data_IF_562337057580
#
_entry.id   IF_562337057580
#
_cell.length_a   1.000
_cell.length_b   1.000
_cell.length_c   1.000
_cell.angle_alpha   90.00
_cell.angle_beta   90.00
_cell.angle_gamma   90.00
#
_symmetry.space_group_name_H-M   'P 1'
#
loop_
_entity.id
_entity.type
_entity.pdbx_description
1 polymer ?
#
# COMPACT_ATOMS: atom_id res chain seq x y z
N UNK A 1 52.29 -15.18 -34.59
CA UNK A 1 50.94 -14.83 -33.45
C UNK A 1 51.74 -13.72 -32.81
N UNK A 2 50.96 -12.66 -32.71
CA UNK A 2 50.91 -11.45 -32.03
C UNK A 2 51.68 -11.81 -30.33
N UNK A 3 52.69 -11.57 -29.75
CA UNK A 3 53.51 -11.76 -28.36
C UNK A 3 52.71 -11.01 -27.28
N UNK A 4 51.85 -11.04 -26.32
CA UNK A 4 50.98 -10.80 -25.48
C UNK A 4 51.90 -10.32 -24.96
N UNK A 5 52.43 -8.77 -24.07
CA UNK A 5 53.52 -8.44 -23.48
C UNK A 5 53.13 -8.36 -22.26
N UNK A 6 53.02 -8.69 -21.16
CA UNK A 6 52.89 -8.98 -19.57
C UNK A 6 53.13 -7.01 -19.46
N UNK A 7 52.70 -5.73 -18.57
CA UNK A 7 53.27 -4.95 -18.24
C UNK A 7 54.49 -4.65 -17.67
N UNK A 8 54.69 -5.75 -17.03
CA UNK A 8 56.51 -5.62 -16.45
C UNK A 8 57.10 -6.22 -17.52
N UNK A 9 57.01 -6.94 -18.91
CA UNK A 9 58.09 -6.95 -19.93
C UNK A 9 57.91 -5.74 -20.69
N UNK A 10 56.75 -4.89 -20.72
CA UNK A 10 57.02 -3.54 -21.68
C UNK A 10 57.39 -2.74 -21.14
N UNK A 11 57.41 -2.41 -19.66
CA UNK A 11 58.01 -1.70 -18.96
C UNK A 11 59.56 -1.93 -18.98
N UNK A 12 60.08 -2.89 -19.07
CA UNK A 12 61.31 -3.44 -18.98
C UNK A 12 62.44 -3.22 -20.10
N UNK A 13 61.56 -2.97 -21.21
CA UNK A 13 62.54 -2.54 -22.41
C UNK A 13 62.57 -0.72 -22.91
N UNK A 14 62.68 -0.14 -21.84
CA UNK A 14 62.69 1.36 -21.49
C UNK A 14 64.36 1.95 -22.18
N UNK A 15 64.54 2.44 -23.31
CA UNK A 15 65.07 3.83 -23.36
C UNK A 15 64.97 4.39 -22.47
N UNK A 16 65.11 5.46 -22.05
CA UNK A 16 65.00 6.86 -21.32
C UNK A 16 64.80 7.69 -22.51
N UNK A 17 63.63 7.62 -22.93
CA UNK A 17 63.02 8.98 -23.85
C UNK A 17 61.25 8.97 -23.06
N UNK A 18 61.45 10.59 -23.36
CA UNK A 18 59.74 10.86 -23.25
C UNK A 18 59.09 10.30 -24.74
N UNK A 19 58.10 9.38 -24.19
CA UNK A 19 57.00 8.91 -25.43
C UNK A 19 55.85 9.75 -25.55
N UNK A 20 55.71 10.14 -26.93
CA UNK A 20 54.59 11.02 -27.28
C UNK A 20 53.08 10.92 -26.78
N UNK A 21 52.12 11.54 -25.98
CA UNK A 21 50.73 10.47 -25.50
C UNK A 21 50.13 10.13 -26.64
N UNK A 22 50.03 10.69 -27.88
CA UNK A 22 49.24 9.25 -28.87
C UNK A 22 50.26 8.44 -29.72
N UNK A 23 51.36 8.27 -29.21
CA UNK A 23 51.56 7.38 -29.91
C UNK A 23 51.23 6.07 -29.88
N UNK A 24 51.75 5.10 -31.28
CA UNK A 24 51.50 3.71 -31.20
C UNK A 24 52.04 2.98 -29.91
N UNK A 25 52.73 3.37 -29.35
CA UNK A 25 53.71 2.45 -28.34
C UNK A 25 53.35 2.94 -26.58
N UNK A 26 52.71 4.46 -26.70
CA UNK A 26 51.72 4.83 -25.89
C UNK A 26 50.51 4.22 -25.82
N UNK A 27 49.64 3.67 -26.76
CA UNK A 27 48.50 2.95 -26.63
C UNK A 27 48.71 1.40 -26.36
N UNK A 28 49.68 0.74 -26.74
CA UNK A 28 50.13 -0.61 -26.38
C UNK A 28 50.26 -0.62 -25.29
N UNK A 29 51.47 0.92 -24.67
CA UNK A 29 51.37 0.35 -22.94
C UNK A 29 50.29 0.67 -21.72
N UNK A 30 49.00 1.89 -22.76
CA UNK A 30 47.96 1.92 -22.06
C UNK A 30 47.04 0.64 -22.14
N UNK A 31 46.55 -0.14 -23.09
CA UNK A 31 46.17 -1.27 -23.13
C UNK A 31 47.16 -2.32 -22.39
N UNK A 32 47.63 -2.36 -22.01
CA UNK A 32 48.51 -3.15 -21.08
C UNK A 32 48.39 -2.82 -19.80
N UNK A 33 48.33 -1.29 -19.26
CA UNK A 33 47.80 -0.77 -18.00
C UNK A 33 46.23 -1.44 -17.49
N UNK A 34 45.19 -1.11 -18.67
CA UNK A 34 44.04 -1.09 -19.03
C UNK A 34 43.36 -2.74 -18.21
N UNK A 35 44.78 -3.42 -19.11
CA UNK A 35 44.17 -5.21 -19.29
C UNK A 35 44.93 -5.58 -17.62
N UNK A 36 46.21 -5.11 -17.16
CA UNK A 36 46.48 -5.04 -15.75
C UNK A 36 45.34 -5.02 -14.44
N UNK A 37 44.55 -3.52 -14.76
CA UNK A 37 43.68 -3.08 -14.09
C UNK A 37 42.50 -3.95 -13.93
N UNK A 38 41.98 -4.29 -15.24
CA UNK A 38 41.05 -5.66 -15.30
C UNK A 38 41.13 -6.40 -14.45
N UNK A 39 42.20 -7.21 -14.68
CA UNK A 39 42.63 -8.44 -14.02
C UNK A 39 42.60 -8.19 -12.77
N UNK A 40 43.31 -7.22 -11.99
CA UNK A 40 43.37 -6.94 -10.68
C UNK A 40 42.00 -6.97 -10.05
N UNK A 41 40.51 -5.81 -10.78
CA UNK A 41 39.46 -5.82 -10.72
C UNK A 41 38.86 -7.08 -10.29
N UNK A 42 38.84 -8.26 -11.63
CA UNK A 42 38.52 -9.49 -11.83
C UNK A 42 38.78 -10.29 -10.27
N UNK A 43 40.19 -10.39 -10.11
CA UNK A 43 41.03 -10.80 -8.73
C UNK A 43 39.97 -10.84 -7.92
N UNK A 44 40.30 -9.61 -7.13
CA UNK A 44 39.36 -8.89 -6.32
C UNK A 44 38.05 -9.38 -5.65
N UNK A 45 37.37 -9.04 -7.07
CA UNK A 45 35.91 -9.89 -7.13
C UNK A 45 36.08 -10.72 -6.56
N UNK A 46 37.16 -11.95 -7.17
CA UNK A 46 36.43 -13.40 -6.89
C UNK A 46 37.31 -13.90 -5.77
N UNK A 47 37.92 -12.83 -4.93
CA UNK A 47 38.51 -13.09 -3.60
C UNK A 47 37.61 -12.48 -2.66
N UNK A 48 36.76 -11.68 -3.34
CA UNK A 48 35.40 -11.45 -1.92
C UNK A 48 34.40 -12.32 -2.12
N UNK A 49 34.08 -12.74 -3.21
CA UNK A 49 33.43 -13.72 -3.69
C UNK A 49 33.53 -15.25 -2.76
N UNK A 50 34.87 -15.33 -3.12
CA UNK A 50 35.21 -16.83 -2.06
C UNK A 50 35.34 -16.31 -0.62
N UNK A 51 35.73 -15.12 0.03
CA UNK A 51 35.16 -15.15 1.41
C UNK A 51 33.93 -14.91 1.79
N UNK A 52 32.94 -14.55 1.24
CA UNK A 52 31.88 -14.52 1.15
C UNK A 52 31.07 -15.84 1.32
N UNK A 53 32.07 -16.86 0.31
CA UNK A 53 31.26 -17.89 0.54
C UNK A 53 32.34 -19.06 2.11
N UNK A 54 33.06 -18.56 2.09
CA UNK A 54 33.67 -19.18 3.70
C UNK A 54 32.91 -18.96 4.47
N UNK A 55 32.69 -17.56 4.58
CA UNK A 55 31.92 -16.84 5.78
C UNK A 55 30.38 -17.40 6.08
N UNK A 56 29.73 -17.82 4.89
CA UNK A 56 28.86 -18.52 4.57
C UNK A 56 28.62 -19.91 5.16
N UNK A 57 30.01 -20.67 5.17
CA UNK A 57 29.73 -21.99 5.43
C UNK A 57 30.67 -22.21 6.49
N UNK A 58 31.10 -21.31 7.51
CA UNK A 58 31.82 -21.01 8.61
C UNK A 58 30.48 -20.85 9.65
N UNK A 59 29.67 -20.21 9.24
CA UNK A 59 27.98 -19.98 9.97
C UNK A 59 27.31 -21.47 9.76
N UNK A 60 26.95 -22.34 8.96
CA UNK A 60 26.55 -23.11 9.24
C UNK A 60 27.26 -24.53 9.92
N UNK A 61 28.85 -24.55 10.10
CA UNK A 61 29.44 -25.41 10.62
C UNK A 61 29.30 -24.58 12.00
N UNK A 62 29.57 -23.60 12.59
CA UNK A 62 29.20 -23.28 14.04
C UNK A 62 28.01 -23.53 14.34
N UNK A 63 26.83 -23.45 13.61
CA UNK A 63 25.27 -23.88 13.91
C UNK A 63 25.05 -25.28 14.21
N UNK A 64 25.47 -26.16 13.75
CA UNK A 64 25.73 -27.26 14.11
C UNK A 64 26.56 -27.92 15.01
N UNK A 65 28.32 -27.03 15.13
CA UNK A 65 28.44 -27.41 16.37
C UNK A 65 27.79 -27.02 17.43
N UNK A 66 27.31 -25.66 17.86
CA UNK A 66 26.89 -25.50 18.56
C UNK A 66 25.35 -26.08 19.24
N UNK A 67 24.58 -26.55 18.13
CA UNK A 67 23.37 -26.63 18.50
C UNK A 67 23.65 -28.38 18.46
N UNK A 68 24.42 -29.39 18.64
CA UNK A 68 25.22 -30.24 18.48
C UNK A 68 23.87 -31.34 17.48
N UNK A 69 23.86 -30.65 16.03
CA UNK A 69 23.21 -31.27 15.05
C UNK A 69 24.13 -32.42 14.37
N UNK A 70 23.29 -33.63 14.43
CA UNK A 70 23.56 -34.88 13.96
C UNK A 70 23.27 -35.00 12.36
N UNK A 71 22.21 -34.47 12.51
CA UNK A 71 21.33 -34.61 10.81
C UNK A 71 19.68 -33.46 11.33
N UNK A 72 19.80 -32.45 9.82
CA UNK A 72 18.08 -31.81 9.26
C UNK A 72 17.60 -32.54 8.81
N UNK A 73 15.94 -32.42 9.34
CA UNK A 73 15.28 -32.52 7.89
C UNK A 73 15.08 -31.59 6.85
N UNK A 74 14.61 -31.81 6.08
CA UNK A 74 14.15 -30.52 4.43
C UNK A 74 13.92 -29.17 5.24
N UNK A 75 12.59 -29.51 6.59
CA UNK A 75 12.32 -28.02 7.10
C UNK A 75 12.90 -27.03 8.02
N UNK A 76 13.59 -27.91 8.73
CA UNK A 76 14.72 -27.82 9.37
C UNK A 76 15.49 -26.96 9.14
N UNK A 77 16.29 -27.09 7.78
CA UNK A 77 17.54 -27.01 7.22
C UNK A 77 16.65 -25.65 6.28
N UNK A 78 15.56 -25.78 5.88
CA UNK A 78 14.80 -24.02 5.62
C UNK A 78 14.86 -23.11 6.47
N UNK A 79 14.38 -23.54 7.86
CA UNK A 79 14.69 -22.91 8.84
C UNK A 79 15.61 -22.04 9.66
N UNK A 80 16.80 -23.00 9.18
CA UNK A 80 18.36 -22.45 9.08
C UNK A 80 18.72 -21.53 8.61
N UNK A 81 18.52 -21.76 7.09
CA UNK A 81 18.77 -20.85 5.75
C UNK A 81 17.67 -19.88 5.94
N UNK A 82 16.80 -19.53 6.33
CA UNK A 82 15.58 -18.31 7.29
C UNK A 82 16.48 -17.41 8.17
N UNK A 83 17.36 -18.42 8.89
CA UNK A 83 17.44 -17.32 10.29
C UNK A 83 18.91 -17.15 10.01
N UNK A 84 19.65 -17.27 9.26
CA UNK A 84 20.81 -17.15 8.79
C UNK A 84 20.84 -15.65 7.36
N UNK A 85 19.61 -15.49 7.14
CA UNK A 85 19.89 -14.21 6.13
C UNK A 85 20.10 -12.91 6.80
N UNK A 86 19.15 -12.73 8.18
CA UNK A 86 19.43 -11.23 8.71
C UNK A 86 20.96 -11.05 9.66
N UNK A 87 21.63 -12.07 9.66
CA UNK A 87 22.57 -12.31 10.02
C UNK A 87 23.96 -11.94 9.38
N UNK A 88 23.54 -12.65 8.17
CA UNK A 88 24.41 -12.40 6.64
C UNK A 88 24.51 -11.15 6.28
N UNK A 89 23.07 -10.38 6.35
CA UNK A 89 23.17 -9.26 5.72
C UNK A 89 23.59 -7.55 6.93
N UNK A 90 23.82 -8.29 8.02
CA UNK A 90 24.14 -7.26 9.40
C UNK A 90 26.08 -7.47 9.10
N UNK A 91 26.46 -8.60 8.82
CA UNK A 91 27.94 -9.49 8.40
C UNK A 91 28.52 -8.86 7.04
N UNK A 92 27.29 -8.18 6.01
CA UNK A 92 27.94 -7.21 5.23
C UNK A 92 27.88 -6.20 5.10
N UNK A 93 26.98 -4.95 5.96
CA UNK A 93 27.35 -3.92 6.55
C UNK A 93 28.28 -3.91 7.35
N UNK A 94 28.85 -4.33 8.79
CA UNK A 94 30.10 -4.33 9.49
C UNK A 94 31.35 -4.35 9.01
N UNK A 95 31.57 -4.46 7.52
CA UNK A 95 32.60 -4.81 7.16
C UNK A 95 32.89 -3.33 5.97
N UNK A 96 31.63 -2.62 6.05
CA UNK A 96 31.87 -1.71 5.30
C UNK A 96 31.73 0.19 6.47
N UNK A 97 30.93 -0.60 7.40
CA UNK A 97 30.14 0.90 8.46
C UNK A 97 30.60 0.78 9.77
N UNK A 98 32.02 1.44 9.98
CA UNK A 98 32.55 2.09 10.51
C UNK A 98 32.58 3.61 10.67
N UNK A 99 31.05 3.83 9.88
CA UNK A 99 30.63 5.57 9.59
C UNK A 99 29.62 5.73 8.98
N UNK A 100 28.51 4.82 9.59
CA UNK A 100 27.39 5.12 9.11
C UNK A 100 26.06 5.02 9.75
N UNK A 101 26.65 4.60 11.31
CA UNK A 101 25.33 4.43 12.29
C UNK A 101 25.27 6.28 12.59
N UNK A 102 25.35 7.32 11.89
CA UNK A 102 25.16 8.68 11.96
C UNK A 102 24.04 9.47 11.18
N UNK A 103 23.72 8.50 10.33
CA UNK A 103 22.65 9.20 9.16
C UNK A 103 21.88 8.68 8.54
N UNK A 104 21.10 7.29 9.79
CA UNK A 104 20.05 6.01 9.22
C UNK A 104 18.87 7.16 9.90
N UNK A 105 19.01 8.17 10.76
CA UNK A 105 17.90 8.82 11.72
C UNK A 105 17.57 9.78 10.09
N UNK A 106 18.16 10.35 9.20
CA UNK A 106 17.38 11.20 8.35
C UNK A 106 17.01 10.66 7.34
N UNK A 107 16.92 9.86 6.89
CA UNK A 107 16.31 8.91 5.63
C UNK A 107 14.45 8.78 5.90
N UNK A 108 14.02 8.72 7.20
CA UNK A 108 12.90 7.84 7.36
C UNK A 108 11.73 9.42 7.27
N UNK A 109 12.40 10.97 6.87
CA UNK A 109 11.82 11.68 7.19
C UNK A 109 11.00 12.46 5.61
N UNK A 110 12.05 11.75 4.55
CA UNK A 110 11.93 12.61 3.53
C UNK A 110 11.17 11.52 2.07
N UNK A 111 10.21 11.59 2.42
CA UNK A 111 9.39 10.41 1.16
C UNK A 111 8.35 11.17 0.67
N UNK A 112 8.31 12.61 0.29
CA UNK A 112 7.54 13.33 -0.61
C UNK A 112 8.10 14.06 -1.70
N UNK A 113 8.30 13.52 -2.35
CA UNK A 113 8.78 14.25 -3.85
C UNK A 113 8.61 13.24 -5.09
N UNK A 114 7.84 13.54 -6.10
CA UNK A 114 7.57 12.15 -7.29
C UNK A 114 8.75 13.22 -8.42
N UNK A 115 10.18 12.73 -7.88
CA UNK A 115 10.93 13.46 -8.97
C UNK A 115 12.04 12.09 -9.28
N UNK A 116 12.27 11.84 -10.41
CA UNK A 116 13.34 10.92 -11.17
C UNK A 116 14.39 10.70 -10.01
N UNK A 117 14.56 9.76 -8.39
CA UNK A 117 15.31 10.04 -7.61
C UNK A 117 16.45 9.65 -8.31
N UNK A 118 17.45 9.98 -8.48
CA UNK A 118 19.19 10.26 -9.25
C UNK A 118 18.91 9.65 -7.73
N UNK A 119 19.20 8.14 -7.22
CA UNK A 119 19.78 7.62 -6.25
C UNK A 119 21.60 7.85 -6.21
N UNK A 120 22.56 8.33 -5.38
CA UNK A 120 23.45 8.25 -5.30
C UNK A 120 24.06 6.61 -5.74
N UNK A 121 24.94 6.91 -6.22
CA UNK A 121 25.89 5.80 -6.77
C UNK A 121 26.14 4.83 -5.62
N UNK A 122 26.10 5.11 -4.23
CA UNK A 122 25.74 3.94 -3.48
C UNK A 122 24.61 3.73 -3.09
N UNK A 123 23.44 3.88 -3.37
CA UNK A 123 22.44 3.69 -3.41
C UNK A 123 21.80 3.05 -4.17
N UNK A 124 22.52 2.86 -5.18
CA UNK A 124 22.54 2.02 -6.68
C UNK A 124 22.82 0.84 -6.24
N UNK A 125 24.29 1.15 -5.79
CA UNK A 125 25.07 -0.48 -5.64
C UNK A 125 24.25 -0.85 -4.45
N UNK A 126 23.85 -0.20 -3.29
CA UNK A 126 23.26 -1.31 -2.39
C UNK A 126 21.83 -2.06 -2.93
N UNK A 127 21.19 -1.23 -3.36
CA UNK A 127 19.78 -1.62 -4.47
C UNK A 127 20.31 -2.84 -5.14
N UNK A 128 21.43 -2.89 -6.02
CA UNK A 128 21.85 -3.99 -6.93
C UNK A 128 22.30 -4.79 -5.72
N UNK A 129 22.90 -5.04 -4.73
CA UNK A 129 23.00 -5.99 -3.59
C UNK A 129 21.87 -6.76 -3.17
N UNK A 130 20.80 -5.71 -2.96
CA UNK A 130 19.74 -6.81 -2.08
C UNK A 130 18.70 -7.06 -3.33
N UNK A 131 19.06 -6.75 -4.54
CA UNK A 131 18.40 -7.74 -5.88
C UNK A 131 18.93 -8.82 -6.25
N UNK A 132 19.97 -8.69 -6.00
CA UNK A 132 21.02 -10.16 -6.24
C UNK A 132 21.04 -10.72 -5.09
N UNK A 133 20.87 -10.63 -4.06
CA UNK A 133 20.43 -11.85 -2.70
C UNK A 133 19.25 -12.10 -2.91
N UNK A 134 17.84 -11.18 -3.28
CA UNK A 134 16.74 -11.75 -3.24
C UNK A 134 16.93 -12.76 -4.53
N UNK A 135 17.56 -12.57 -5.13
CA UNK A 135 17.90 -13.12 -6.89
C UNK A 135 18.19 -14.77 -6.34
N UNK A 136 19.42 -14.80 -5.86
CA UNK A 136 19.68 -16.09 -5.05
C UNK A 136 19.26 -16.94 -4.65
N UNK A 137 18.27 -16.00 -3.46
CA UNK A 137 17.28 -16.98 -2.92
C UNK A 137 15.86 -17.22 -3.16
N UNK A 138 15.90 -17.16 -4.06
CA UNK A 138 14.25 -16.88 -5.49
C UNK A 138 14.88 -17.92 -6.37
N UNK A 139 16.26 -18.24 -6.62
CA UNK A 139 16.74 -19.10 -7.66
C UNK A 139 17.26 -20.47 -7.07
N UNK A 140 17.42 -20.11 -5.72
CA UNK A 140 18.07 -21.25 -4.38
C UNK A 140 19.35 -21.03 -4.29
N UNK A 141 19.48 -21.08 -2.36
CA UNK A 141 20.69 -20.88 -1.77
C UNK A 141 21.03 -22.00 -1.78
N UNK A 142 22.47 -22.12 -2.03
CA UNK A 142 23.42 -22.79 -2.14
C UNK A 142 24.06 -23.17 -0.53
N UNK A 143 23.40 -24.24 0.17
CA UNK A 143 24.24 -24.73 1.62
C UNK A 143 24.77 -25.94 1.04
N UNK A 144 25.54 -26.24 2.56
CA UNK A 144 25.94 -27.60 2.99
C UNK A 144 24.61 -28.25 3.05
N UNK A 145 24.78 -29.61 2.33
CA UNK A 145 23.84 -30.55 2.78
C UNK A 145 23.41 -31.33 4.09
N UNK A 146 22.98 -30.44 5.12
CA UNK A 146 22.78 -31.21 6.35
C UNK A 146 21.35 -32.44 6.66
N UNK A 147 21.52 -32.57 5.57
CA UNK A 147 20.13 -33.70 5.91
C UNK A 147 20.77 -34.94 5.76
N UNK A 148 22.11 -35.10 5.03
CA UNK A 148 22.90 -36.48 5.00
C UNK A 148 23.98 -35.93 6.44
N UNK A 149 24.43 -36.76 7.56
CA UNK A 149 24.83 -36.72 8.70
C UNK A 149 26.24 -37.27 8.26
N UNK A 150 26.92 -37.74 7.19
CA UNK A 150 28.11 -37.93 6.92
C UNK A 150 29.24 -36.51 6.40
N UNK A 151 27.80 -36.13 5.71
CA UNK A 151 28.40 -34.67 5.30
C UNK A 151 28.05 -33.12 6.31
N UNK A 152 27.40 -33.40 7.42
CA UNK A 152 27.85 -33.00 8.43
C UNK A 152 28.75 -33.05 8.98
N UNK A 153 28.84 -34.40 9.36
CA UNK A 153 30.27 -34.44 9.58
C UNK A 153 31.63 -33.90 9.14
N UNK A 154 31.50 -34.15 8.16
CA UNK A 154 32.71 -33.49 7.26
C UNK A 154 32.72 -31.85 7.68
N UNK A 155 31.43 -31.35 7.54
CA UNK A 155 31.27 -29.75 8.02
C UNK A 155 31.90 -29.35 9.04
N UNK A 156 31.80 -30.12 9.85
CA UNK A 156 32.30 -29.94 11.48
C UNK A 156 34.06 -30.42 11.28
N UNK A 157 34.00 -31.13 10.60
CA UNK A 157 36.03 -31.34 10.37
C UNK A 157 36.48 -30.45 9.82
N UNK A 158 35.61 -29.98 8.66
CA UNK A 158 36.23 -29.20 8.02
C UNK A 158 37.19 -27.65 8.33
N UNK A 159 38.64 -27.34 7.90
CA UNK A 159 38.72 -26.56 8.43
C UNK A 159 38.67 -24.91 7.82
N UNK A 160 37.69 -24.82 7.24
CA UNK A 160 37.69 -23.56 6.84
C UNK A 160 38.13 -22.41 5.65
N UNK A 161 39.01 -23.57 5.28
CA UNK A 161 40.06 -23.81 3.66
C UNK A 161 39.11 -23.67 2.49
N UNK A 162 38.69 -22.35 1.69
CA UNK A 162 38.13 -22.54 0.48
C UNK A 162 38.26 -23.81 -0.70
N UNK A 163 39.71 -24.45 -0.52
CA UNK A 163 40.34 -25.42 -1.36
C UNK A 163 39.72 -27.09 -1.18
N UNK A 164 39.72 -26.91 0.24
CA UNK A 164 38.99 -28.16 1.39
C UNK A 164 37.40 -28.15 0.96
N UNK A 165 36.70 -27.30 0.28
CA UNK A 165 35.04 -27.26 0.00
C UNK A 165 34.57 -28.04 -1.16
N UNK A 166 35.27 -29.19 -1.57
CA UNK A 166 35.10 -30.02 -2.93
C UNK A 166 34.54 -31.27 -2.04
N UNK A 167 34.99 -31.14 -0.70
CA UNK A 167 34.58 -32.77 0.41
C UNK A 167 33.42 -32.77 0.90
N UNK A 168 32.94 -31.31 0.92
CA UNK A 168 31.13 -31.45 1.09
C UNK A 168 30.28 -31.50 0.05
N UNK A 169 29.28 -31.89 0.44
CA UNK A 169 28.34 -31.84 -0.20
C UNK A 169 27.51 -30.61 -0.08
N UNK A 170 26.40 -29.74 -1.01
CA UNK A 170 25.89 -28.90 -1.37
C UNK A 170 24.60 -29.46 -2.05
N UNK A 171 23.92 -28.82 -1.76
CA UNK A 171 22.44 -28.25 -1.99
C UNK A 171 21.58 -27.21 -2.31
N UNK A 172 20.89 -27.23 -2.81
CA UNK A 172 20.16 -25.36 -3.42
C UNK A 172 18.51 -25.68 -2.68
N UNK A 173 18.55 -25.12 -1.61
CA UNK A 173 17.66 -24.52 -0.77
C UNK A 173 16.58 -23.37 -1.53
N UNK A 174 15.12 -23.68 -2.07
CA UNK A 174 14.49 -22.56 -2.43
C UNK A 174 13.67 -22.20 -1.08
N UNK A 175 13.05 -21.18 -1.10
CA UNK A 175 11.54 -20.52 -0.29
C UNK A 175 10.93 -21.35 -0.54
N UNK A 176 10.30 -22.76 0.39
CA UNK A 176 9.05 -23.29 -0.13
C UNK A 176 8.64 -22.21 -0.24
N UNK A 177 6.80 -22.11 -1.03
CA UNK A 177 5.92 -21.64 -0.68
C UNK A 177 4.65 -21.67 0.67
N UNK A 178 5.84 -21.69 1.51
CA UNK A 178 5.59 -21.61 3.06
C UNK A 178 4.78 -19.98 3.76
N UNK A 179 5.52 -18.99 2.69
CA UNK A 179 5.18 -17.68 2.96
C UNK A 179 3.53 -17.60 2.84
N UNK A 180 3.16 -18.20 1.96
CA UNK A 180 2.04 -17.70 1.32
C UNK A 180 0.70 -18.05 1.88
N UNK A 181 1.08 -19.79 2.67
CA UNK A 181 0.29 -20.32 3.87
C UNK A 181 0.37 -19.67 5.23
N UNK A 182 1.58 -19.03 5.55
CA UNK A 182 1.42 -18.02 6.61
C UNK A 182 0.98 -16.93 6.59
N UNK A 183 1.17 -16.46 5.43
CA UNK A 183 0.80 -14.78 5.43
C UNK A 183 -1.08 -14.60 5.39
N UNK A 184 -1.78 -16.47 4.95
CA UNK A 184 -2.71 -16.35 4.17
C UNK A 184 -3.84 -17.00 5.55
N UNK A 185 -3.01 -17.76 6.40
CA UNK A 185 -3.49 -17.80 8.32
C UNK A 185 -3.42 -16.46 9.15
N UNK A 186 -2.25 -15.69 8.87
CA UNK A 186 -1.91 -14.30 9.39
C UNK A 186 -3.40 -13.67 9.38
N UNK A 187 -3.46 -13.52 8.26
CA UNK A 187 -4.90 -12.66 7.27
C UNK A 187 -6.17 -13.18 8.20
N UNK A 188 -5.97 -14.56 7.63
CA UNK A 188 -7.23 -15.12 8.39
C UNK A 188 -7.64 -15.37 9.83
N UNK A 189 -6.55 -14.78 10.42
CA UNK A 189 -7.08 -15.01 12.06
C UNK A 189 -7.29 -13.70 12.54
N UNK A 190 -6.24 -12.65 11.40
CA UNK A 190 -6.38 -11.50 12.09
C UNK A 190 -7.95 -10.65 11.68
N UNK A 191 -8.55 -10.91 10.04
CA UNK A 191 -10.08 -11.00 9.66
C UNK A 191 -11.05 -11.85 10.75
N UNK A 192 -10.89 -12.51 11.07
CA UNK A 192 -12.09 -13.64 12.17
C UNK A 192 -11.56 -12.52 13.51
N UNK A 193 -10.50 -12.29 14.37
CA UNK A 193 -10.58 -11.47 15.20
C UNK A 193 -11.21 -10.09 15.16
N UNK A 194 -11.58 -9.15 13.88
CA UNK A 194 -12.29 -8.18 13.53
C UNK A 194 -13.83 -8.50 13.35
N UNK A 195 -13.94 -9.64 12.97
CA UNK A 195 -15.36 -9.81 12.95
C UNK A 195 -16.12 -10.08 14.28
N UNK A 196 -15.08 -10.61 14.65
CA UNK A 196 -15.55 -10.67 16.55
C UNK A 196 -15.96 -9.91 17.42
N UNK A 197 -14.95 -8.61 17.18
CA UNK A 197 -14.91 -7.71 17.37
C UNK A 197 -15.97 -6.39 16.89
N UNK A 198 -16.34 -6.54 15.54
CA UNK A 198 -17.57 -5.57 14.94
C UNK A 198 -18.63 -6.47 15.52
N UNK A 199 -18.83 -7.80 15.22
CA UNK A 199 -19.94 -8.73 15.94
C UNK A 199 -20.50 -7.99 17.70
N UNK A 200 -19.60 -8.02 18.18
CA UNK A 200 -19.92 -7.30 19.73
C UNK A 200 -20.02 -6.20 19.76
N UNK A 201 -20.14 -5.20 19.12
CA UNK A 201 -20.18 -3.84 18.84
C UNK A 201 -21.46 -3.27 18.29
N UNK A 202 -21.58 -4.53 17.17
CA UNK A 202 -23.18 -3.97 16.76
C UNK A 202 -24.16 -4.52 17.57
N UNK A 203 -24.53 -3.52 17.50
CA UNK A 203 -26.42 -3.30 18.03
C UNK A 203 -26.79 -4.07 17.14
N UNK A 204 -27.58 -5.42 17.46
CA UNK A 204 -28.66 -5.79 16.52
C UNK A 204 -29.89 -4.98 16.21
N UNK A 205 -30.05 -3.88 16.97
CA UNK A 205 -30.99 -3.10 16.43
C UNK A 205 -31.06 -1.73 15.71
N UNK A 206 -31.78 -1.92 14.45
CA UNK A 206 -31.65 -0.78 13.22
C UNK A 206 -32.25 0.38 14.37
N UNK A 207 -31.22 1.41 14.31
CA UNK A 207 -31.47 2.79 14.81
C UNK A 207 -32.69 3.57 14.38
N UNK A 208 -33.37 4.03 15.62
CA UNK A 208 -34.73 4.40 16.36
C UNK A 208 -35.14 5.40 14.92
N UNK A 209 -34.17 6.20 14.78
CA UNK A 209 -34.55 7.17 13.66
C UNK A 209 -34.99 6.88 12.12
N UNK A 210 -33.67 5.81 12.16
CA UNK A 210 -34.11 4.45 10.55
C UNK A 210 -35.25 3.83 10.66
N UNK A 211 -36.15 3.53 12.07
CA UNK A 211 -37.15 2.40 11.93
C UNK A 211 -38.31 3.41 11.52
N UNK A 212 -37.98 4.56 12.32
CA UNK A 212 -39.23 5.14 12.41
C UNK A 212 -39.48 6.03 10.49
N UNK A 213 -38.56 6.43 10.32
CA UNK A 213 -38.86 6.96 8.99
C UNK A 213 -39.01 5.48 7.92
N UNK A 214 -38.52 4.10 7.97
CA UNK A 214 -39.23 3.26 7.59
C UNK A 214 -40.70 2.65 7.75
N UNK A 215 -41.41 3.03 9.34
CA UNK A 215 -42.27 3.11 9.38
C UNK A 215 -43.68 4.04 9.22
N UNK A 216 -43.15 5.11 8.67
CA UNK A 216 -43.33 6.33 8.12
C UNK A 216 -43.81 5.80 6.55
N UNK A 217 -43.33 4.59 5.66
CA UNK A 217 -44.03 4.29 4.71
C UNK A 217 -43.98 5.36 3.31
N UNK A 218 -43.27 7.00 3.63
CA UNK A 218 -43.70 7.52 2.70
C UNK A 218 -42.66 7.29 1.34
N UNK A 219 -41.44 6.61 1.74
CA UNK A 219 -40.44 6.39 0.40
C UNK A 219 -40.59 4.56 0.87
N UNK A 220 -40.08 4.28 -0.45
CA UNK A 220 -39.66 2.71 -0.70
C UNK A 220 -38.47 2.34 -0.62
N UNK A 221 -37.45 1.78 0.01
CA UNK A 221 -36.03 1.98 -0.20
C UNK A 221 -35.40 0.43 -0.63
N UNK A 222 -35.10 1.06 -1.98
CA UNK A 222 -34.32 -0.20 -2.89
C UNK A 222 -33.05 -0.17 -2.55
N UNK A 223 -32.66 -1.50 -1.31
CA UNK A 223 -31.04 -1.50 -1.10
C UNK A 223 -30.77 -2.93 -1.50
N UNK A 224 -29.68 -3.07 -2.24
CA UNK A 224 -28.71 -4.38 -2.68
C UNK A 224 -27.64 -4.54 -1.71
N UNK A 225 -27.55 -5.76 -1.09
CA UNK A 225 -25.96 -5.76 -0.69
C UNK A 225 -24.69 -5.73 -2.06
N UNK A 226 -23.59 -5.61 -1.03
CA UNK A 226 -22.60 -5.45 -1.91
C UNK A 226 -22.66 -4.22 -3.29
N UNK A 227 -23.80 -3.06 -2.85
CA UNK A 227 -23.76 -2.11 -3.60
C UNK A 227 -23.54 -1.21 -2.74
N UNK A 228 -23.08 -0.13 -3.45
CA UNK A 228 -22.72 1.45 -2.82
C UNK A 228 -24.01 2.46 -3.08
N UNK A 229 -25.13 1.97 -4.10
CA UNK A 229 -26.23 2.50 -4.45
C UNK A 229 -27.39 2.59 -3.31
N UNK A 230 -27.91 3.40 -3.03
CA UNK A 230 -29.13 3.27 -2.41
C UNK A 230 -29.72 3.90 -3.23
N UNK A 231 -31.24 3.46 -3.71
CA UNK A 231 -32.73 4.47 -4.26
C UNK A 231 -33.62 4.32 -3.16
N UNK A 232 -34.09 5.60 -3.27
CA UNK A 232 -35.43 5.80 -2.60
C UNK A 232 -36.71 6.42 -3.51
N UNK A 233 -37.67 5.31 -3.47
CA UNK A 233 -38.90 5.48 -4.44
C UNK A 233 -40.08 5.83 -3.82
N UNK A 234 -40.80 6.72 -4.00
CA UNK A 234 -42.26 6.95 -4.27
C UNK A 234 -42.92 7.92 -5.15
N UNK A 235 -44.24 7.39 -5.19
CA UNK A 235 -45.42 8.09 -5.78
C UNK A 235 -45.76 9.07 -5.49
N UNK A 236 -45.68 10.32 -5.98
CA UNK A 236 -46.44 11.90 -5.61
C UNK A 236 -47.59 11.84 -6.40
N UNK A 237 -48.95 11.81 -6.43
CA UNK A 237 -50.01 12.19 -7.33
C UNK A 237 -49.59 11.62 -8.70
N UNK A 238 -49.39 12.07 -9.67
CA UNK A 238 -48.89 11.60 -11.15
C UNK A 238 -47.37 11.39 -11.18
N UNK A 239 -46.41 12.03 -10.48
CA UNK A 239 -45.54 12.02 -10.23
C UNK A 239 -44.53 10.71 -9.73
N UNK A 240 -43.33 10.77 -10.26
CA UNK A 240 -42.94 9.20 -9.79
C UNK A 240 -41.31 10.40 -9.20
N UNK A 241 -40.76 10.09 -8.24
CA UNK A 241 -39.99 10.33 -7.09
C UNK A 241 -38.80 9.30 -7.45
N UNK A 242 -37.61 9.75 -7.55
CA UNK A 242 -36.67 8.92 -7.02
C UNK A 242 -35.26 9.80 -6.11
N UNK A 243 -35.04 9.08 -5.41
CA UNK A 243 -33.55 9.63 -5.07
C UNK A 243 -32.15 8.65 -4.81
N UNK A 244 -31.56 8.94 -5.23
CA UNK A 244 -30.62 7.87 -5.39
C UNK A 244 -28.92 8.80 -4.66
N UNK A 245 -28.71 7.85 -3.99
CA UNK A 245 -26.98 8.50 -3.02
C UNK A 245 -25.90 7.37 -2.91
N UNK A 246 -25.38 7.35 -2.46
CA UNK A 246 -23.99 6.86 -2.02
C UNK A 246 -23.43 6.44 -0.97
N UNK A 247 -23.11 5.21 -0.56
CA UNK A 247 -22.28 4.85 0.96
C UNK A 247 -21.08 5.26 0.75
N UNK A 248 -20.51 5.22 -0.63
CA UNK A 248 -18.71 5.79 -0.56
C UNK A 248 -18.61 7.36 -0.32
N UNK A 249 -20.06 7.74 0.12
CA UNK A 249 -19.89 9.50 -0.08
C UNK A 249 -19.02 9.30 1.50
N UNK A 250 -19.59 8.94 2.70
CA UNK A 250 -18.18 8.48 3.56
C UNK A 250 -17.04 8.52 3.83
N UNK A 251 -16.01 8.89 2.78
CA UNK A 251 -14.96 9.03 2.66
C UNK A 251 -14.81 9.65 2.08
N UNK A 252 -15.30 10.92 1.60
CA UNK A 252 -15.00 12.38 1.27
C UNK A 252 -14.97 12.99 2.40
N UNK A 253 -15.32 12.60 3.94
CA UNK A 253 -14.73 13.32 4.92
C UNK A 253 -13.58 13.31 5.37
N UNK A 254 -12.33 12.31 4.99
CA UNK A 254 -10.67 12.59 5.31
C UNK A 254 -9.63 13.53 5.03
N UNK A 255 -10.57 14.07 4.07
CA UNK A 255 -9.26 14.97 2.83
C UNK A 255 -9.01 16.24 3.89
N UNK A 256 -9.77 17.13 4.77
CA UNK A 256 -9.60 18.51 4.77
C UNK A 256 -8.66 18.52 6.46
N UNK A 257 -8.86 17.20 7.74
CA UNK A 257 -8.42 17.91 8.67
C UNK A 257 -6.93 16.86 8.96
N UNK A 258 -6.34 16.42 7.93
CA UNK A 258 -4.67 16.51 7.94
C UNK A 258 -3.42 17.46 7.12
N UNK A 259 -4.08 18.46 7.17
CA UNK A 259 -2.58 19.11 6.48
C UNK A 259 -2.99 20.37 7.36
N UNK A 260 -3.35 20.64 8.17
CA UNK A 260 -2.73 22.38 9.37
C UNK A 260 -2.60 21.77 10.48
N UNK A 261 -1.38 21.73 10.51
CA UNK A 261 -0.73 22.11 11.69
C UNK A 261 0.61 21.80 12.19
N UNK A 262 1.73 21.84 11.28
CA UNK A 262 2.63 21.71 11.39
C UNK A 262 3.68 23.02 10.94
N UNK A 263 3.49 24.29 11.82
CA UNK A 263 4.51 24.92 12.31
C UNK A 263 4.02 26.53 12.87
N UNK A 264 4.15 26.26 14.43
CA UNK A 264 4.67 27.04 15.39
C UNK A 264 5.22 26.84 16.46
N UNK A 265 6.51 26.86 17.22
CA UNK A 265 6.91 26.66 18.37
C UNK A 265 7.28 26.04 19.52
N UNK A 266 7.88 24.91 19.92
CA UNK A 266 8.28 24.44 20.52
C UNK A 266 8.17 25.56 22.17
N UNK A 267 8.07 24.74 23.34
CA UNK A 267 8.13 25.49 24.52
C UNK A 267 7.04 26.39 25.00
N UNK A 268 6.29 25.90 25.87
CA UNK A 268 5.80 26.08 27.01
C UNK A 268 4.36 25.86 27.54
N UNK A 269 4.18 24.32 27.76
CA UNK A 269 4.15 24.00 29.52
C UNK A 269 4.41 22.27 29.70
N UNK A 270 5.21 22.25 30.19
CA UNK A 270 5.64 20.99 30.87
C UNK A 270 5.06 21.42 32.48
N UNK A 271 3.69 21.36 32.52
CA UNK A 271 2.88 21.56 33.47
C UNK A 271 1.49 21.64 33.16
N UNK A 272 0.81 20.42 33.08
CA UNK A 272 0.12 19.68 34.05
C UNK A 272 0.13 17.82 33.54
N UNK A 273 1.22 17.47 33.51
CA UNK A 273 1.37 15.44 33.85
C UNK A 273 0.50 15.84 35.32
N UNK A 274 -0.43 15.39 35.72
CA UNK A 274 -1.45 14.69 36.72
C UNK A 274 -2.94 15.68 36.78
N UNK A 275 -3.39 14.09 36.28
CA UNK A 275 -5.51 14.07 36.33
C UNK A 275 -5.61 13.96 34.74
N UNK A 276 -6.57 13.16 34.58
CA UNK A 276 -6.83 12.22 33.57
C UNK A 276 -5.94 10.92 32.80
N UNK A 277 -5.51 10.19 34.14
CA UNK A 277 -6.73 8.91 34.14
C UNK A 277 -7.84 8.74 32.61
N UNK A 278 -7.48 7.39 32.16
CA UNK A 278 -8.53 7.07 30.92
C UNK A 278 -9.78 7.35 31.51
N UNK A 279 -10.12 8.25 31.17
CA UNK A 279 -11.58 8.70 31.10
C UNK A 279 -12.18 8.24 29.31
N UNK A 280 -12.40 7.03 29.40
CA UNK A 280 -13.36 6.60 28.98
C UNK A 280 -14.48 7.84 28.32
N UNK A 281 -14.15 8.43 26.81
CA UNK A 281 -15.11 9.07 26.62
C UNK A 281 -15.69 7.92 25.86
N UNK A 282 -17.09 8.09 26.83
CA UNK A 282 -18.21 7.86 26.21
C UNK A 282 -18.09 8.61 24.94
N UNK A 283 -18.19 8.22 23.75
CA UNK A 283 -18.88 8.75 22.55
C UNK A 283 -20.11 9.00 22.46
N UNK A 284 -20.53 9.91 23.73
CA UNK A 284 -21.56 10.78 23.52
C UNK A 284 -22.10 11.38 22.17
N UNK A 285 -22.96 10.46 21.95
CA UNK A 285 -24.14 10.70 20.36
C UNK A 285 -24.06 12.17 19.89
N UNK A 286 -22.33 12.55 19.25
CA UNK A 286 -22.56 13.85 18.13
C UNK A 286 -22.76 12.92 17.34
N UNK A 287 -24.37 13.44 16.70
CA UNK A 287 -25.02 13.10 15.48
C UNK A 287 -24.07 13.00 13.72
N UNK A 288 -23.17 11.99 13.61
CA UNK A 288 -22.38 12.11 12.34
C UNK A 288 -23.27 12.85 11.48
N UNK A 289 -22.87 13.81 11.20
CA UNK A 289 -22.99 14.42 9.94
C UNK A 289 -22.17 14.54 8.55
N UNK A 290 -21.98 13.86 7.88
CA UNK A 290 -21.34 14.31 7.05
C UNK A 290 -21.93 14.46 5.48
N UNK A 291 -21.91 15.17 4.53
CA UNK A 291 -22.35 16.14 3.66
C UNK A 291 -22.78 14.10 2.50
N UNK A 292 -24.23 13.98 1.81
CA UNK A 292 -23.94 13.27 1.20
C UNK A 292 -24.91 13.99 -0.14
N UNK A 293 -24.49 12.96 -0.87
CA UNK A 293 -24.64 13.42 -2.60
C UNK A 293 -26.13 12.92 -2.94
N UNK A 294 -26.76 13.64 -3.07
CA UNK A 294 -27.88 12.83 -3.53
C UNK A 294 -28.63 13.20 -5.22
N UNK A 295 -28.82 12.40 -5.48
CA UNK A 295 -29.14 12.47 -6.73
C UNK A 295 -31.40 12.76 -6.88
N UNK A 296 -31.99 13.94 -7.00
CA UNK A 296 -33.27 13.83 -6.99
C UNK A 296 -33.97 13.83 -8.20
N UNK A 297 -34.74 12.84 -9.03
CA UNK A 297 -35.80 12.69 -9.71
C UNK A 297 -36.90 12.86 -9.62
N UNK A 298 -38.02 13.63 -10.20
CA UNK A 298 -38.91 14.28 -10.19
C UNK A 298 -39.90 13.92 -11.68
N UNK A 299 -39.92 13.04 -12.31
CA UNK A 299 -40.58 12.45 -13.25
C UNK A 299 -42.03 12.36 -13.54
N UNK A 300 -42.72 13.24 -14.34
CA UNK A 300 -44.07 12.92 -14.89
C UNK A 300 -44.33 12.31 -15.87
N UNK A 301 -45.54 11.69 -16.49
CA UNK A 301 -45.23 10.54 -17.47
C UNK A 301 -45.75 11.97 -18.65
N UNK A 302 -45.33 11.89 -19.80
CA UNK A 302 -45.38 12.55 -21.03
C UNK A 302 -44.61 13.75 -21.06
N UNK A 303 -44.15 14.52 -19.76
CA UNK A 303 -43.95 15.70 -19.43
C UNK A 303 -42.28 15.83 -19.42
N UNK A 304 -41.48 14.94 -18.78
CA UNK A 304 -40.06 14.54 -18.79
C UNK A 304 -39.81 13.97 -17.43
N UNK A 305 -38.94 14.36 -16.99
CA UNK A 305 -38.07 14.93 -15.35
C UNK A 305 -37.41 15.98 -15.04
N UNK A 306 -37.31 16.47 -14.22
CA UNK A 306 -36.80 17.12 -13.30
C UNK A 306 -35.42 16.61 -12.40
N UNK A 307 -34.34 16.62 -12.34
CA UNK A 307 -33.36 16.10 -11.55
C UNK A 307 -32.47 17.06 -10.51
N UNK A 308 -32.87 17.09 -9.82
CA UNK A 308 -31.87 18.10 -8.96
C UNK A 308 -30.92 17.39 -8.02
N UNK A 309 -29.56 18.04 -8.59
CA UNK A 309 -28.56 17.48 -7.85
C UNK A 309 -28.35 18.01 -6.66
N UNK A 310 -28.51 17.62 -5.39
CA UNK A 310 -28.40 18.60 -3.85
C UNK A 310 -27.34 17.55 -2.65
N UNK A 311 -26.74 18.48 -1.61
CA UNK A 311 -26.29 17.82 -0.87
C UNK A 311 -26.98 17.82 0.42
N UNK A 312 -27.55 16.27 0.83
CA UNK A 312 -28.19 16.20 2.43
C UNK A 312 -27.08 16.47 3.58
N UNK A 313 -27.09 17.29 4.13
CA UNK A 313 -25.89 17.89 5.54
C UNK A 313 -26.98 18.61 6.32
N UNK A 314 -26.47 18.00 7.78
CA UNK A 314 -27.16 18.76 9.08
C UNK A 314 -28.49 19.42 8.83
N UNK A 315 -29.41 18.14 8.43
CA UNK A 315 -30.79 17.65 8.08
C UNK A 315 -31.28 19.11 6.94
N UNK A 316 -30.69 19.59 6.21
CA UNK A 316 -31.03 20.49 5.16
C UNK A 316 -30.59 19.76 4.17
N UNK A 317 -31.12 20.41 2.96
CA UNK A 317 -30.49 19.70 1.12
C UNK A 317 -30.39 20.78 1.07
N UNK A 318 -29.31 21.34 0.37
CA UNK A 318 -28.33 22.24 -0.20
C UNK A 318 -28.58 21.56 -1.60
N UNK A 319 -29.19 22.59 -2.45
CA UNK A 319 -29.28 22.14 -3.76
C UNK A 319 -28.03 23.04 -4.78
N UNK A 320 -27.41 22.16 -5.42
CA UNK A 320 -26.58 22.97 -6.19
C UNK A 320 -27.14 23.33 -8.04
N UNK A 321 -27.65 22.19 -8.26
CA UNK A 321 -28.26 22.45 -9.71
C UNK A 321 -29.51 21.66 -9.88
N UNK A 322 -30.03 22.51 -10.92
CA UNK A 322 -31.57 21.50 -11.35
C UNK A 322 -31.54 21.42 -12.81
N UNK A 323 -31.41 20.01 -13.24
CA UNK A 323 -31.62 19.87 -14.48
C UNK A 323 -32.81 19.44 -14.78
N UNK A 324 -33.17 19.45 -16.11
CA UNK A 324 -34.67 19.26 -16.87
C UNK A 324 -34.23 17.74 -18.15
N UNK A 325 -34.52 16.79 -18.33
CA UNK A 325 -34.62 15.75 -19.16
C UNK A 325 -35.96 15.85 -19.83
N UNK A 326 -36.30 15.81 -21.20
CA UNK A 326 -37.34 15.68 -22.11
C UNK A 326 -38.01 14.07 -21.71
N UNK A 327 -36.77 13.39 -21.95
CA UNK A 327 -37.41 11.77 -22.03
C UNK A 327 -37.29 11.33 -20.72
N UNK A 328 -38.03 10.58 -19.64
CA UNK A 328 -38.31 10.54 -18.44
C UNK A 328 -37.08 9.33 -18.34
N UNK A 329 -37.42 8.20 -19.18
CA UNK A 329 -36.27 7.46 -19.24
C UNK A 329 -34.65 7.61 -19.22
N UNK A 330 -34.41 8.70 -19.82
CA UNK A 330 -32.88 8.80 -19.91
C UNK A 330 -32.59 9.93 -18.30
N UNK A 331 -33.40 10.29 -17.72
CA UNK A 331 -33.17 10.60 -16.68
C UNK A 331 -32.89 9.84 -15.58
N UNK A 332 -33.52 8.70 -15.26
CA UNK A 332 -33.85 7.60 -14.16
C UNK A 332 -33.03 6.33 -14.98
N UNK A 333 -32.67 6.35 -16.23
CA UNK A 333 -31.73 4.86 -16.34
C UNK A 333 -30.39 4.79 -15.88
N UNK A 334 -29.82 3.82 -14.83
CA UNK A 334 -28.80 3.23 -14.04
C UNK A 334 -27.72 2.65 -15.15
N UNK A 335 -27.66 2.99 -16.73
CA UNK A 335 -27.36 2.71 -17.97
C UNK A 335 -26.17 3.39 -18.07
N UNK A 336 -24.91 2.64 -18.39
CA UNK A 336 -23.28 3.53 -19.02
C UNK A 336 -23.69 4.51 -19.95
N UNK A 337 -24.37 3.92 -20.95
CA UNK A 337 -24.74 4.88 -21.97
C UNK A 337 -25.86 5.55 -21.71
N UNK A 338 -26.64 5.51 -21.13
CA UNK A 338 -27.61 6.84 -20.70
C UNK A 338 -26.86 7.86 -19.46
N UNK A 339 -25.64 7.44 -18.48
CA UNK A 339 -25.02 8.29 -17.55
C UNK A 339 -24.11 8.95 -18.91
N UNK A 340 -23.53 8.78 -19.54
CA UNK A 340 -22.79 9.03 -21.44
C UNK A 340 -23.23 10.18 -21.87
N UNK A 341 -24.99 10.16 -21.99
CA UNK A 341 -25.92 11.10 -22.82
C UNK A 341 -26.13 11.92 -21.84
N UNK A 342 -26.33 12.18 -20.66
CA UNK A 342 -26.61 12.86 -19.61
C UNK A 342 -25.59 13.94 -19.33
N UNK A 343 -23.91 13.67 -19.37
CA UNK A 343 -22.92 14.46 -19.01
C UNK A 343 -22.64 15.19 -20.29
N UNK A 344 -23.52 14.91 -21.75
CA UNK A 344 -23.45 16.30 -22.81
C UNK A 344 -24.90 17.26 -22.62
N UNK A 345 -25.82 16.93 -21.83
CA UNK A 345 -26.88 17.81 -21.23
C UNK A 345 -26.56 19.40 -20.37
N UNK A 346 -27.62 19.78 -21.01
CA UNK A 346 -27.18 21.64 -20.11
C UNK A 346 -27.18 21.43 -18.79
N UNK A 347 -26.69 21.42 -17.82
CA UNK A 347 -26.58 21.48 -16.02
C UNK A 347 -27.90 21.99 -15.66
N UNK A 348 -28.12 23.56 -16.70
CA UNK A 348 -28.76 24.26 -16.10
C UNK A 348 -27.96 25.69 -15.51
N UNK A 349 -28.21 26.67 -15.10
CA UNK A 349 -27.31 27.79 -14.09
C UNK A 349 -27.10 27.09 -12.78
N UNK A 350 -26.43 27.52 -11.69
CA UNK A 350 -26.41 27.24 -10.52
C UNK A 350 -27.11 28.20 -10.36
N UNK A 351 -27.98 27.22 -8.94
CA UNK A 351 -29.13 27.73 -7.92
C UNK A 351 -28.80 29.05 -7.45
N UNK A 352 -27.85 29.06 -6.87
CA UNK A 352 -27.49 29.91 -5.91
C UNK A 352 -27.29 31.37 -6.43
N UNK A 353 -27.02 31.25 -7.89
CA UNK A 353 -27.77 32.57 -9.06
C UNK A 353 -28.86 32.64 -9.12
N UNK A 354 -29.40 32.08 -9.03
CA UNK A 354 -31.31 32.39 -9.41
C UNK A 354 -31.36 33.06 -8.73
N UNK A 355 -32.90 33.94 -8.61
CA UNK A 355 -33.36 34.62 -7.70
C UNK A 355 -33.77 34.34 -6.20
N UNK A 356 -34.10 35.24 -5.54
CA UNK A 356 -34.49 34.52 -3.93
C UNK A 356 -35.80 33.98 -4.35
N UNK A 357 -36.69 34.50 -4.69
CA UNK A 357 -38.42 34.13 -4.73
C UNK A 357 -38.50 32.95 -5.09
N UNK A 358 -37.47 33.00 -6.38
CA UNK A 358 -37.44 31.40 -7.20
C UNK A 358 -36.56 30.11 -6.51
N UNK A 359 -35.76 30.43 -5.64
CA UNK A 359 -34.87 29.37 -4.42
C UNK A 359 -35.96 28.94 -3.85
N UNK A 360 -37.05 29.81 -2.98
CA UNK A 360 -37.92 29.17 -2.28
C UNK A 360 -38.52 28.74 -2.84
N UNK A 361 -39.57 28.78 -4.13
CA UNK A 361 -40.38 28.16 -4.85
C UNK A 361 -40.02 27.07 -5.25
N UNK A 362 -38.71 26.48 -5.26
CA UNK A 362 -38.04 25.09 -5.90
C UNK A 362 -38.18 24.55 -4.11
N UNK A 363 -37.56 24.98 -3.05
CA UNK A 363 -37.53 24.28 -1.87
C UNK A 363 -38.90 23.86 -1.23
N UNK A 364 -39.67 24.73 -0.92
CA UNK A 364 -40.95 23.94 -1.19
C UNK A 364 -41.80 23.39 -2.20
N UNK A 365 -41.56 23.08 -3.42
CA UNK A 365 -42.11 22.89 -4.27
C UNK A 365 -41.20 21.06 -3.84
N UNK A 366 -39.73 21.23 -2.96
CA UNK A 366 -39.58 19.56 -2.86
C UNK A 366 -40.16 19.20 -1.46
N UNK A 367 -39.94 20.39 -0.34
CA UNK A 367 -40.70 19.78 0.76
C UNK A 367 -42.32 19.22 0.78
N UNK A 368 -43.31 19.84 -0.36
CA UNK A 368 -44.25 18.86 -0.72
C UNK A 368 -44.15 17.74 -0.85
N UNK A 369 -43.41 16.93 -1.24
CA UNK A 369 -42.79 15.55 -1.89
C UNK A 369 -41.92 14.95 -0.72
N UNK A 370 -42.39 15.95 0.56
CA UNK A 370 -41.20 15.06 1.36
C UNK A 370 -39.69 14.81 1.45
N UNK A 371 -39.25 15.96 0.54
CA UNK A 371 -37.96 16.17 0.58
C UNK A 371 -38.01 17.14 1.58
N UNK A 372 -37.26 16.85 2.80
CA UNK A 372 -37.15 17.91 3.98
C UNK A 372 -36.49 17.73 4.54
N UNK A 373 -36.30 18.27 6.11
CA UNK A 373 -35.67 17.70 6.95
C UNK A 373 -35.57 16.22 7.54
N UNK A 374 -36.31 15.67 7.72
CA UNK A 374 -36.62 14.19 8.07
C UNK A 374 -35.29 13.64 7.10
N UNK A 375 -36.27 13.36 5.77
CA UNK A 375 -35.24 12.76 5.00
C UNK A 375 -33.74 13.43 4.95
N UNK A 376 -33.68 14.72 4.63
CA UNK A 376 -31.77 15.29 5.31
C UNK A 376 -31.19 14.60 6.48
N UNK A 377 -32.00 14.12 7.33
CA UNK A 377 -31.01 13.69 8.50
C UNK A 377 -31.42 12.22 8.23
N UNK A 378 -32.06 11.93 7.75
CA UNK A 378 -32.27 9.95 7.32
C UNK A 378 -31.02 9.52 6.97
N UNK A 379 -31.00 10.41 5.15
CA UNK A 379 -29.85 9.94 4.75
C UNK A 379 -28.44 9.78 5.00
N UNK A 380 -27.68 10.59 5.93
CA UNK A 380 -26.47 10.39 6.64
C UNK A 380 -26.85 9.13 7.58
N UNK A 381 -27.73 9.02 8.16
CA UNK A 381 -27.82 8.16 9.28
C UNK A 381 -27.96 6.85 8.60
N UNK A 382 -28.33 6.66 7.69
CA UNK A 382 -29.23 5.18 6.79
C UNK A 382 -27.41 4.99 5.82
N UNK A 383 -26.47 6.19 5.31
CA UNK A 383 -25.59 5.15 5.05
C UNK A 383 -24.71 4.93 6.08
N UNK A 384 -24.13 5.42 7.41
CA UNK A 384 -23.51 5.04 8.19
C UNK A 384 -24.23 3.21 8.60
N UNK A 385 -25.19 3.05 8.93
CA UNK A 385 -25.77 2.00 9.00
C UNK A 385 -25.90 0.67 8.04
N UNK A 386 -26.22 1.43 6.75
CA UNK A 386 -25.68 0.41 5.43
C UNK A 386 -23.19 0.08 5.66
N UNK A 387 -22.90 0.78 5.68
CA UNK A 387 -21.67 1.03 5.17
C UNK A 387 -21.11 -0.09 6.97
N UNK A 388 -21.79 0.38 7.89
CA UNK A 388 -20.74 -0.99 8.91
C UNK A 388 -21.77 -2.19 8.35
N UNK A 389 -22.95 -2.07 8.21
CA UNK A 389 -23.23 -3.42 7.52
C UNK A 389 -22.61 -4.36 6.20
N UNK A 390 -21.92 -3.69 5.35
CA UNK A 390 -21.29 -3.94 4.25
C UNK A 390 -19.77 -4.41 4.58
N UNK A 391 -19.25 -3.79 6.00
CA UNK A 391 -17.79 -3.74 6.23
C UNK A 391 -17.92 -5.43 6.82
N UNK A 392 -18.98 -5.50 7.38
CA UNK A 392 -18.84 -6.65 8.61
C UNK A 392 -19.47 -8.03 7.43
N UNK A 393 -19.65 -8.17 6.37
CA UNK A 393 -20.41 -8.45 5.47
C UNK A 393 -18.87 -8.81 4.93
N UNK A 394 -17.91 -7.85 4.30
CA UNK A 394 -16.71 -8.35 3.73
C UNK A 394 -16.07 -8.54 4.36
N UNK A 395 -15.55 -8.45 5.84
CA UNK A 395 -14.58 -9.05 6.61
C UNK A 395 -14.75 -10.16 6.47
N UNK A 396 -16.16 -10.84 6.14
CA UNK A 396 -16.37 -12.71 6.47
C UNK A 396 -15.94 -12.77 4.81
N UNK A 397 -15.80 -11.98 3.75
CA UNK A 397 -15.30 -12.84 2.71
C UNK A 397 -13.71 -13.46 2.79
#
# INVERSE_FOLDING_TARGET
MPKILNLRKIQKKKNKGTLHPRSRKAKQIQRSVDRDIRLKKAQKKREKERDMKIARYIYFKSYVELENIEKLNQDELSSVVEKFFPFFNKLSHINKNRYIHRNETKIHENSSSNVHQHFSSKKIALKHLLDNEQNEYESGFCVPDLTDPQNVLALKNWSGNYNDLHILKFIYVQKKLFNIALASKELSTKLGSEIKHEMSLMKEEIPENIKTFIEDGVFEIIDHQNSNEVELVRKFKDEKISITFSVSDINNMESDDFYTHENENEQMQKETLKTKEASEFEQENTPFSFLVRCNIAIAKPGSGALVIDAVAQDGAFIIDNILYYKDENLALAQTAEADWQRRGTYIGPSFHSLDEDIQAMFEHYLEERAINTSLALFIPEYVNYKEQKEYVNWLQV
#
